data_IF_056312462002
#
_entry.id   IF_056312462002
#
_cell.length_a   1.000
_cell.length_b   1.000
_cell.length_c   1.000
_cell.angle_alpha   90.00
_cell.angle_beta   90.00
_cell.angle_gamma   90.00
#
_symmetry.space_group_name_H-M   'P 1'
#
loop_
_entity.id
_entity.type
_entity.pdbx_description
1 polymer ?
#
# COMPACT_ATOMS: atom_id res chain seq x y z
N UNK A 1 26.41 -39.17 21.04
CA UNK A 1 25.55 -38.53 20.67
C UNK A 1 25.89 -37.27 19.23
N UNK A 2 25.08 -37.57 18.00
CA UNK A 2 25.20 -36.60 17.05
C UNK A 2 23.95 -35.55 17.21
N UNK A 3 24.94 -34.23 17.33
CA UNK A 3 24.13 -32.89 17.27
C UNK A 3 23.64 -32.64 16.64
N UNK A 4 22.50 -32.49 15.72
CA UNK A 4 21.57 -32.43 14.52
C UNK A 4 21.94 -30.72 14.84
N UNK A 5 22.87 -30.35 13.76
CA UNK A 5 22.75 -28.76 13.66
C UNK A 5 21.69 -28.64 12.93
N UNK A 6 20.91 -28.25 13.14
CA UNK A 6 19.29 -27.31 12.17
C UNK A 6 19.74 -26.33 11.28
N UNK A 7 19.90 -27.07 10.15
CA UNK A 7 20.39 -25.68 9.14
C UNK A 7 19.27 -24.94 8.81
N UNK A 8 19.02 -24.15 8.90
CA UNK A 8 18.21 -22.90 8.56
C UNK A 8 18.76 -22.46 7.11
N UNK A 9 18.14 -22.98 6.32
CA UNK A 9 17.93 -22.22 4.61
C UNK A 9 17.68 -21.11 4.76
N UNK A 10 19.00 -20.27 4.40
CA UNK A 10 19.15 -19.14 4.27
C UNK A 10 18.34 -19.25 2.78
N UNK A 11 17.70 -18.59 2.67
CA UNK A 11 16.58 -18.24 0.72
C UNK A 11 17.38 -17.05 0.62
N UNK A 12 18.16 -17.24 -0.70
CA UNK A 12 18.70 -15.69 -1.19
C UNK A 12 17.83 -14.21 -1.37
N UNK A 13 18.28 -13.14 -1.31
CA UNK A 13 17.48 -11.84 -1.16
C UNK A 13 16.68 -11.99 -2.16
N UNK A 14 17.25 -12.61 -3.26
CA UNK A 14 16.43 -12.69 -4.77
C UNK A 14 15.92 -13.35 -4.46
N UNK A 15 15.34 -14.49 -4.08
CA UNK A 15 14.75 -15.35 -4.12
C UNK A 15 13.48 -14.80 -3.29
N UNK A 16 13.69 -14.10 -2.19
CA UNK A 16 12.60 -13.62 -1.61
C UNK A 16 12.02 -12.08 -1.94
N UNK A 17 13.06 -11.47 -2.85
CA UNK A 17 12.10 -10.77 -3.70
C UNK A 17 11.60 -11.16 -5.25
N UNK A 18 11.70 -12.40 -5.50
CA UNK A 18 10.93 -12.96 -6.56
C UNK A 18 9.77 -13.66 -5.93
N UNK A 19 10.10 -14.08 -4.76
CA UNK A 19 8.70 -14.59 -4.38
C UNK A 19 7.46 -13.71 -3.20
N UNK A 20 7.75 -12.20 -3.12
CA UNK A 20 7.24 -11.50 -3.17
C UNK A 20 6.33 -10.85 -4.18
N UNK A 21 7.02 -10.97 -5.56
CA UNK A 21 6.55 -10.30 -6.61
C UNK A 21 5.65 -11.11 -7.33
N UNK A 22 5.72 -12.68 -7.33
CA UNK A 22 4.99 -13.53 -7.50
C UNK A 22 3.38 -13.34 -6.76
N UNK A 23 3.81 -13.19 -5.67
CA UNK A 23 2.39 -13.31 -5.05
C UNK A 23 1.60 -11.95 -4.79
N UNK A 24 2.26 -11.07 -5.34
CA UNK A 24 2.12 -9.42 -5.80
C UNK A 24 1.37 -9.67 -6.98
N UNK A 25 1.70 -10.44 -8.10
CA UNK A 25 0.96 -10.79 -9.41
C UNK A 25 0.01 -11.48 -9.51
N UNK A 26 -0.16 -12.78 -8.51
CA UNK A 26 -1.24 -13.43 -7.96
C UNK A 26 -2.05 -12.68 -7.37
N UNK A 27 -2.20 -12.18 -6.45
CA UNK A 27 -3.00 -11.29 -5.86
C UNK A 27 -3.46 -10.27 -6.79
N UNK A 28 -2.63 -9.38 -7.82
CA UNK A 28 -2.90 -8.53 -8.80
C UNK A 28 -4.30 -9.11 -10.09
N UNK A 29 -4.41 -10.32 -10.14
CA UNK A 29 -4.77 -11.14 -11.20
C UNK A 29 -6.77 -11.44 -9.82
N UNK A 30 -6.89 -11.16 -8.95
CA UNK A 30 -7.95 -11.19 -7.99
C UNK A 30 -8.47 -9.87 -7.91
N UNK A 31 -7.66 -8.92 -7.95
CA UNK A 31 -7.70 -7.17 -8.17
C UNK A 31 -8.50 -6.81 -9.12
N UNK A 32 -8.05 -7.40 -10.07
CA UNK A 32 -8.32 -6.73 -10.92
C UNK A 32 -10.04 -7.46 -12.02
N UNK A 33 -10.36 -8.23 -10.74
CA UNK A 33 -12.00 -8.62 -11.19
C UNK A 33 -12.78 -7.45 -10.65
N UNK A 34 -12.58 -6.89 -9.51
CA UNK A 34 -13.18 -6.23 -8.49
C UNK A 34 -13.41 -4.88 -9.39
N UNK A 35 -14.66 -4.61 -8.97
CA UNK A 35 -15.41 -3.51 -8.90
C UNK A 35 -14.94 -1.55 -8.27
N UNK A 36 -15.34 -1.03 -8.84
CA UNK A 36 -15.13 0.57 -8.19
C UNK A 36 -15.66 0.75 -6.55
N UNK A 37 -16.78 -0.29 -6.65
CA UNK A 37 -16.86 -0.34 -5.06
C UNK A 37 -16.80 -1.00 -4.02
N UNK A 38 -16.17 -2.05 -4.74
CA UNK A 38 -15.36 -3.11 -4.07
C UNK A 38 -13.79 -2.83 -3.45
N UNK A 39 -12.75 -1.93 -4.35
CA UNK A 39 -11.94 -1.52 -4.60
C UNK A 39 -12.11 0.09 -3.23
N UNK A 40 -13.06 0.84 -3.49
CA UNK A 40 -13.36 2.03 -2.26
C UNK A 40 -13.75 1.71 -1.26
N UNK A 41 -14.62 0.32 -0.91
CA UNK A 41 -14.61 -0.28 0.23
C UNK A 41 -12.87 -1.07 1.13
N UNK A 42 -12.06 -1.40 0.36
CA UNK A 42 -11.18 -2.11 0.73
C UNK A 42 -10.30 -0.74 1.00
N UNK A 43 -10.11 -0.01 0.25
CA UNK A 43 -9.14 1.49 0.42
C UNK A 43 -10.26 2.01 2.09
N UNK A 44 -11.61 1.89 2.29
CA UNK A 44 -12.43 2.82 2.97
C UNK A 44 -11.57 1.73 4.35
N UNK A 45 -11.70 0.14 4.31
CA UNK A 45 -11.29 -0.48 5.80
C UNK A 45 -9.68 -0.41 6.24
N UNK A 46 -9.33 -0.39 4.86
CA UNK A 46 -7.68 0.01 5.29
C UNK A 46 -7.27 1.21 5.50
N UNK A 47 -7.98 2.55 5.91
CA UNK A 47 -7.72 3.84 5.79
C UNK A 47 -8.11 3.56 7.34
N UNK A 48 -9.27 2.85 7.83
CA UNK A 48 -10.05 3.26 9.64
C UNK A 48 -8.78 1.97 10.07
N UNK A 49 -8.17 1.17 9.62
CA UNK A 49 -7.31 0.41 9.92
C UNK A 49 -6.22 1.09 10.50
N UNK A 50 -5.33 1.78 9.49
CA UNK A 50 -4.33 2.67 9.42
C UNK A 50 -4.38 3.75 10.73
N UNK A 51 -5.83 4.12 10.52
CA UNK A 51 -6.38 5.07 11.53
C UNK A 51 -6.21 4.96 12.94
N UNK A 52 -6.52 3.79 13.26
CA UNK A 52 -6.51 3.00 14.66
C UNK A 52 -5.00 2.42 14.66
N UNK A 53 -4.41 2.07 14.22
CA UNK A 53 -2.68 1.65 14.58
C UNK A 53 -1.87 3.34 14.38
N UNK A 54 -2.10 4.64 14.14
CA UNK A 54 -1.63 5.16 13.64
C UNK A 54 -0.58 5.77 14.80
N UNK A 55 -0.89 6.01 16.52
CA UNK A 55 -0.05 6.20 17.19
C UNK A 55 0.91 5.07 17.57
N UNK A 56 0.38 3.72 17.24
CA UNK A 56 1.50 2.51 17.24
C UNK A 56 2.29 2.49 16.67
N UNK A 57 1.94 3.04 15.38
CA UNK A 57 2.98 2.88 14.35
C UNK A 57 3.97 3.73 14.45
N UNK A 58 3.13 5.04 14.76
CA UNK A 58 4.51 6.14 14.94
C UNK A 58 5.39 5.78 16.33
N UNK A 59 4.63 5.56 17.42
CA UNK A 59 5.93 4.79 18.18
C UNK A 59 6.78 3.97 17.73
N UNK A 60 6.66 3.00 17.11
CA UNK A 60 7.79 2.29 16.88
C UNK A 60 8.73 2.56 15.66
N UNK A 61 8.28 3.88 14.65
CA UNK A 61 8.92 4.60 13.94
C UNK A 61 9.69 5.08 15.00
N UNK A 62 9.36 5.79 16.17
CA UNK A 62 10.40 6.71 17.08
C UNK A 62 11.55 5.48 17.67
N UNK A 63 10.92 4.73 18.30
CA UNK A 63 11.68 3.66 19.15
C UNK A 63 13.18 3.36 18.20
N UNK A 64 12.84 2.76 16.81
CA UNK A 64 13.25 2.29 16.00
C UNK A 64 14.04 3.20 15.69
N UNK A 65 13.93 4.13 15.04
CA UNK A 65 14.97 5.00 14.08
C UNK A 65 15.62 6.10 15.11
N UNK A 66 15.39 6.49 16.09
CA UNK A 66 15.74 7.22 17.17
C UNK A 66 15.32 8.71 16.97
N UNK A 67 14.35 9.37 15.56
CA UNK A 67 14.62 10.37 14.64
C UNK A 67 13.30 10.94 15.23
N UNK A 68 12.91 12.45 15.55
CA UNK A 68 11.56 12.70 15.16
C UNK A 68 11.03 13.09 16.59
N UNK A 69 9.73 13.08 16.30
CA UNK A 69 8.64 13.62 17.25
C UNK A 69 7.56 12.48 17.55
N UNK A 70 7.29 12.45 18.32
CA UNK A 70 6.03 10.98 18.30
C UNK A 70 4.83 11.43 17.90
N UNK A 71 4.75 12.80 17.73
CA UNK A 71 3.27 13.72 18.03
C UNK A 71 3.20 13.89 16.76
N UNK A 72 4.38 14.46 15.93
CA UNK A 72 4.45 14.70 14.68
C UNK A 72 4.36 13.79 13.89
N UNK A 73 5.05 12.20 14.06
CA UNK A 73 4.92 10.88 13.30
C UNK A 73 3.46 10.85 13.26
N UNK A 74 2.70 10.31 14.54
CA UNK A 74 1.20 10.45 14.59
C UNK A 74 0.34 11.02 13.92
N UNK A 75 0.44 12.02 14.04
CA UNK A 75 -0.31 13.41 12.49
C UNK A 75 0.24 12.94 11.08
N UNK A 76 1.26 12.67 11.00
CA UNK A 76 1.79 11.86 9.55
C UNK A 76 1.22 10.97 9.37
N UNK A 77 1.17 10.22 10.09
CA UNK A 77 -0.13 9.07 9.98
C UNK A 77 -1.44 9.44 9.71
N UNK A 78 -1.88 9.78 10.65
CA UNK A 78 -3.61 10.57 10.62
C UNK A 78 -3.66 11.25 8.85
N UNK A 79 -2.51 11.90 8.60
CA UNK A 79 -2.84 12.83 7.47
C UNK A 79 -2.21 11.80 6.49
N UNK A 80 -2.08 10.47 6.31
CA UNK A 80 -1.44 9.36 5.34
C UNK A 80 -2.86 8.66 5.06
N UNK A 81 -3.40 8.35 6.25
CA UNK A 81 -4.59 7.37 6.57
C UNK A 81 -5.83 8.17 6.10
N UNK A 82 -5.92 9.85 6.67
CA UNK A 82 -7.51 10.28 6.64
C UNK A 82 -7.59 11.35 5.33
N UNK A 83 -6.53 11.97 5.35
CA UNK A 83 -6.91 13.41 4.35
C UNK A 83 -6.00 12.56 2.61
N UNK A 84 -5.77 11.83 2.44
CA UNK A 84 -5.24 11.43 1.27
C UNK A 84 -6.10 10.42 0.50
N UNK A 85 -7.14 9.13 1.08
CA UNK A 85 -8.53 8.38 0.83
C UNK A 85 -9.35 9.65 0.71
N UNK A 86 -9.60 10.59 1.90
CA UNK A 86 -10.70 11.68 1.40
C UNK A 86 -10.67 12.58 0.03
N UNK A 87 -9.44 13.09 -0.57
CA UNK A 87 -9.01 13.34 -1.77
C UNK A 87 -9.14 11.94 -3.07
N UNK A 88 -8.70 10.80 -2.77
CA UNK A 88 -9.19 10.33 -3.72
C UNK A 88 -9.96 9.20 -3.95
N UNK A 89 -11.19 9.63 -2.51
CA UNK A 89 -12.72 8.87 -2.57
C UNK A 89 -13.48 8.82 -3.81
N UNK A 90 -13.69 9.99 -5.20
CA UNK A 90 -14.14 10.40 -5.61
C UNK A 90 -13.82 9.56 -7.07
N UNK A 91 -12.57 9.33 -7.10
CA UNK A 91 -11.45 8.92 -8.34
C UNK A 91 -11.82 8.12 -9.24
N UNK A 92 -12.74 7.84 -10.50
CA UNK A 92 -12.47 6.76 -10.85
C UNK A 92 -11.25 6.06 -11.16
N UNK A 93 -10.83 5.05 -10.87
CA UNK A 93 -9.67 4.02 -11.12
C UNK A 93 -9.92 2.26 -11.58
N UNK A 94 -11.45 1.98 -12.15
CA UNK A 94 -11.94 0.46 -12.59
C UNK A 94 -12.66 1.19 -13.89
N UNK A 95 -12.43 0.17 -14.79
CA UNK A 95 -12.81 0.39 -16.42
C UNK A 95 -12.97 1.85 -17.06
N UNK A 96 -14.19 2.28 -17.50
CA UNK A 96 -13.98 3.58 -17.96
C UNK A 96 -14.04 5.02 -16.89
N UNK A 97 -12.88 5.71 -17.05
CA UNK A 97 -13.03 6.61 -16.21
C UNK A 97 -13.70 8.33 -16.81
N UNK A 98 -13.31 7.93 -17.60
CA UNK A 98 -14.07 9.38 -18.86
C UNK A 98 -14.62 8.78 -20.71
N UNK A 99 -15.43 9.32 -20.89
CA UNK A 99 -16.18 9.26 -22.17
C UNK A 99 -16.34 10.87 -22.93
N UNK A 100 -15.74 11.42 -24.15
CA UNK A 100 -15.60 12.46 -24.32
C UNK A 100 -16.21 12.31 -25.76
N UNK A 101 -17.18 12.71 -26.11
CA UNK A 101 -18.16 12.50 -26.99
C UNK A 101 -17.78 13.60 -28.49
N UNK A 102 -17.05 15.15 -27.82
CA UNK A 102 -17.07 15.70 -29.13
C UNK A 102 -15.42 15.35 -29.67
N UNK A 103 -14.39 14.43 -28.96
CA UNK A 103 -13.69 14.08 -29.51
C UNK A 103 -13.27 12.59 -29.95
N UNK A 104 -14.42 11.97 -29.79
CA UNK A 104 -14.57 10.60 -29.41
C UNK A 104 -14.12 9.54 -29.05
N UNK A 105 -13.73 10.30 -27.67
CA UNK A 105 -11.87 9.29 -27.21
C UNK A 105 -13.03 8.20 -25.92
N UNK A 106 -12.36 7.38 -25.59
CA UNK A 106 -12.95 6.82 -24.17
C UNK A 106 -11.50 6.91 -23.29
N UNK A 107 -11.37 7.08 -22.51
CA UNK A 107 -10.16 6.80 -21.34
C UNK A 107 -10.54 5.30 -20.69
N UNK A 108 -9.91 4.56 -20.29
CA UNK A 108 -10.00 3.19 -19.76
C UNK A 108 -8.49 3.43 -19.05
N UNK A 109 -8.93 2.98 -17.34
CA UNK A 109 -7.92 2.55 -16.37
C UNK A 109 -7.42 1.29 -16.28
N UNK A 110 -6.03 0.81 -16.71
CA UNK A 110 -5.63 0.11 -15.99
C UNK A 110 -4.13 -0.09 -15.04
N UNK A 111 -4.32 -0.84 -13.93
CA UNK A 111 -3.31 -0.95 -13.78
C UNK A 111 -1.81 -0.97 -13.90
N UNK A 112 -0.90 -0.53 -13.34
CA UNK A 112 0.20 -0.88 -14.15
C UNK A 112 1.15 -2.64 -13.12
N UNK A 113 0.72 -2.78 -12.72
CA UNK A 113 0.83 -4.26 -11.64
C UNK A 113 1.65 -4.05 -10.40
N UNK A 114 2.86 -4.45 -10.16
CA UNK A 114 3.17 -4.53 -9.12
C UNK A 114 4.28 -3.64 -8.79
N UNK A 115 4.34 -2.42 -7.68
CA UNK A 115 4.87 -1.22 -7.80
C UNK A 115 6.53 -2.02 -6.46
N UNK A 116 7.30 -1.22 -6.50
CA UNK A 116 8.35 -1.13 -5.96
C UNK A 116 8.30 -0.04 -5.02
N UNK A 117 7.77 -0.37 -3.40
CA UNK A 117 7.99 0.91 -2.91
C UNK A 117 8.97 1.28 -1.88
N UNK A 118 10.12 2.05 -2.34
CA UNK A 118 11.41 2.43 -1.67
C UNK A 118 10.53 3.54 -0.41
N UNK A 119 10.75 3.20 0.93
CA UNK A 119 10.22 3.91 2.05
C UNK A 119 11.59 4.60 2.43
N UNK A 120 11.67 6.03 2.89
CA UNK A 120 12.67 6.98 3.47
C UNK A 120 12.81 6.19 5.17
N UNK A 121 13.83 6.73 5.68
CA UNK A 121 13.78 6.61 7.11
C UNK A 121 13.39 7.66 8.16
N UNK A 122 12.63 8.79 7.71
CA UNK A 122 12.21 9.76 7.77
C UNK A 122 10.79 9.84 8.07
N UNK A 123 10.60 9.31 7.90
CA UNK A 123 8.56 8.98 7.29
C UNK A 123 8.99 6.90 6.92
N UNK A 124 8.97 6.75 7.77
CA UNK A 124 8.79 4.95 7.36
C UNK A 124 7.16 4.57 7.44
N UNK A 125 6.53 4.97 8.57
CA UNK A 125 5.45 4.07 8.53
C UNK A 125 3.71 5.21 7.61
N UNK A 126 4.43 6.49 7.35
CA UNK A 126 3.16 7.45 6.47
C UNK A 126 3.66 6.96 5.23
N UNK A 127 4.45 7.24 4.88
CA UNK A 127 5.28 6.78 3.39
C UNK A 127 4.56 5.48 2.64
N UNK A 128 4.53 4.20 3.42
CA UNK A 128 4.40 2.77 3.64
C UNK A 128 2.90 3.10 3.77
N UNK A 129 1.78 3.78 4.18
CA UNK A 129 0.59 3.67 4.44
C UNK A 129 -0.04 4.49 3.43
N UNK A 130 0.50 5.52 2.86
CA UNK A 130 0.43 6.68 1.97
C UNK A 130 0.35 5.22 0.57
N UNK A 131 1.37 5.29 0.15
CA UNK A 131 1.98 3.97 -1.35
C UNK A 131 1.00 2.61 -1.08
N UNK A 132 0.73 2.21 0.36
CA UNK A 132 -0.26 1.14 0.41
C UNK A 132 -1.48 1.71 -0.38
N UNK A 133 -2.03 2.95 0.50
CA UNK A 133 -3.54 2.86 0.43
C UNK A 133 -3.80 3.35 -1.33
N UNK A 134 -2.82 4.20 -1.86
CA UNK A 134 -3.34 4.85 -3.87
C UNK A 134 -2.91 3.10 -4.41
N UNK A 135 -1.63 2.32 -4.11
CA UNK A 135 -1.83 0.91 -4.52
C UNK A 135 -2.88 0.15 -4.88
N UNK A 136 -3.90 0.17 -3.41
CA UNK A 136 -4.71 -0.60 -3.00
C UNK A 136 -5.93 0.32 -4.06
N UNK A 137 -5.94 1.75 -3.88
CA UNK A 137 -7.60 2.29 -4.77
C UNK A 137 -7.13 2.16 -6.26
N UNK A 138 -5.80 2.21 -7.43
CA UNK A 138 -5.19 1.84 -8.19
C UNK A 138 -5.47 0.51 -8.91
N UNK A 139 -5.19 -0.81 -8.35
CA UNK A 139 -5.24 -2.08 -8.42
C UNK A 139 -4.00 -2.40 -8.98
#
# INVERSE_FOLDING_TARGET
MTEGHNTVETTSVSATIDTLVQKGLAALEEMRKLGQEQVDYIVAKASVAALDAHGELAKHAYEETGRGVFEDKATKNLFACGHVVNNMRHQKTVGIIEEDDVTGLTLIAEPVGVICGITPTTNPTSTAIFKSLISLKTR
#
